data_IF_011440979002
#
_entry.id   IF_011440979002
#
_cell.length_a   1.000
_cell.length_b   1.000
_cell.length_c   1.000
_cell.angle_alpha   90.00
_cell.angle_beta   90.00
_cell.angle_gamma   90.00
#
_symmetry.space_group_name_H-M   'P 1'
#
loop_
_entity.id
_entity.type
_entity.pdbx_description
1 polymer ?
#
# COMPACT_ATOMS: atom_id res chain seq x y z
N UNK A 1 12.24 28.80 -6.84
CA UNK A 1 12.62 27.74 -6.01
C UNK A 1 13.92 27.22 -6.65
N UNK A 2 14.61 26.00 -5.82
CA UNK A 2 15.73 25.25 -6.16
C UNK A 2 15.47 24.23 -6.85
N UNK A 3 15.95 23.61 -7.76
CA UNK A 3 15.85 22.48 -8.13
C UNK A 3 15.68 20.95 -7.18
N UNK A 4 16.31 21.50 -5.63
CA UNK A 4 16.16 20.08 -4.85
C UNK A 4 14.47 20.73 -4.49
N UNK A 5 14.21 21.78 -4.12
CA UNK A 5 12.69 21.87 -3.94
C UNK A 5 11.35 21.14 -4.81
N UNK A 6 11.87 21.83 -6.03
CA UNK A 6 10.77 20.92 -7.05
C UNK A 6 10.98 19.43 -7.46
N UNK A 7 12.18 18.99 -6.61
CA UNK A 7 12.20 17.41 -6.28
C UNK A 7 11.49 17.05 -5.49
N UNK A 8 11.08 18.09 -4.59
CA UNK A 8 10.25 17.70 -3.45
C UNK A 8 8.85 17.57 -3.74
N UNK A 9 8.45 18.13 -4.26
CA UNK A 9 6.97 18.41 -4.97
C UNK A 9 5.93 17.74 -5.22
N UNK A 10 5.31 17.40 -4.88
CA UNK A 10 4.40 16.04 -5.15
C UNK A 10 3.45 16.59 -6.48
N UNK A 11 2.83 15.25 -6.94
CA UNK A 11 2.33 15.37 -8.71
C UNK A 11 1.68 16.27 -9.22
N UNK A 12 0.80 16.99 -7.92
CA UNK A 12 -0.39 17.84 -8.01
C UNK A 12 0.07 19.26 -7.96
N UNK A 13 1.43 19.34 -6.89
CA UNK A 13 2.37 20.26 -6.20
C UNK A 13 3.39 21.03 -8.16
N UNK A 14 3.79 19.64 -8.58
CA UNK A 14 4.62 20.00 -9.53
C UNK A 14 3.64 20.42 -10.48
N UNK A 15 2.38 20.06 -11.10
CA UNK A 15 1.91 20.41 -12.23
C UNK A 15 1.43 21.30 -11.83
N UNK A 16 0.87 22.07 -10.49
CA UNK A 16 0.32 23.89 -10.45
C UNK A 16 1.45 24.56 -10.48
N UNK A 17 2.45 24.25 -10.44
CA UNK A 17 3.89 25.11 -10.92
C UNK A 17 4.25 25.52 -11.96
N UNK A 18 4.03 24.07 -12.99
CA UNK A 18 4.06 24.05 -14.36
C UNK A 18 2.88 24.89 -14.92
N UNK A 19 1.41 24.61 -14.60
CA UNK A 19 0.18 25.75 -14.90
C UNK A 19 0.48 27.23 -14.89
N UNK A 20 1.05 27.34 -13.70
CA UNK A 20 1.39 28.73 -13.14
C UNK A 20 2.36 29.35 -13.72
N UNK A 21 3.15 29.22 -14.42
CA UNK A 21 4.27 29.63 -15.51
C UNK A 21 3.35 30.11 -16.83
N UNK A 22 3.70 31.63 -16.94
CA UNK A 22 3.53 32.44 -18.44
C UNK A 22 4.44 32.47 -19.36
N UNK A 23 5.89 31.37 -19.03
CA UNK A 23 7.20 32.28 -19.72
C UNK A 23 6.88 30.59 -20.15
N UNK A 24 7.32 30.61 -21.58
CA UNK A 24 7.51 29.35 -22.22
C UNK A 24 9.04 28.38 -21.72
N UNK A 25 9.70 29.63 -21.37
CA UNK A 25 10.93 29.05 -21.32
C UNK A 25 11.02 28.09 -19.66
N UNK A 26 10.90 29.06 -18.90
CA UNK A 26 9.82 28.23 -17.17
C UNK A 26 9.30 27.42 -17.71
N UNK A 27 8.46 27.31 -18.04
CA UNK A 27 7.43 26.26 -18.68
C UNK A 27 8.02 25.09 -18.88
N UNK A 28 8.97 25.00 -19.64
CA UNK A 28 10.08 24.42 -20.34
C UNK A 28 10.59 23.44 -18.94
N UNK A 29 11.60 24.42 -18.36
CA UNK A 29 12.35 23.94 -17.34
C UNK A 29 11.69 23.29 -16.29
N UNK A 30 10.28 23.98 -15.73
CA UNK A 30 9.53 23.36 -14.63
C UNK A 30 9.27 21.36 -15.25
N UNK A 31 9.16 21.60 -15.96
CA UNK A 31 8.24 19.75 -16.95
C UNK A 31 9.76 19.08 -17.16
N UNK A 32 10.76 19.88 -17.48
CA UNK A 32 11.86 18.63 -17.96
C UNK A 32 12.35 18.29 -15.93
N UNK A 33 12.39 19.28 -14.81
CA UNK A 33 12.66 18.70 -13.66
C UNK A 33 11.46 17.42 -13.27
N UNK A 34 10.08 17.72 -13.23
CA UNK A 34 8.97 17.37 -13.32
C UNK A 34 9.43 15.94 -14.31
N UNK A 35 9.81 15.39 -15.16
CA UNK A 35 10.04 14.49 -15.96
C UNK A 35 11.26 14.11 -15.38
N UNK A 36 12.20 14.72 -15.17
CA UNK A 36 13.67 13.54 -14.20
C UNK A 36 13.49 13.39 -13.10
N UNK A 37 12.58 13.41 -12.69
CA UNK A 37 11.87 13.30 -11.40
C UNK A 37 11.46 12.32 -11.47
N UNK A 38 10.57 11.61 -12.06
CA UNK A 38 9.33 10.46 -12.40
C UNK A 38 10.53 9.16 -13.20
N UNK A 39 11.27 9.92 -13.95
CA UNK A 39 12.13 9.17 -14.40
C UNK A 39 13.63 8.24 -13.33
N UNK A 40 13.58 9.01 -12.23
CA UNK A 40 14.73 9.11 -11.40
C UNK A 40 14.07 8.16 -10.24
N UNK A 41 13.05 8.09 -10.60
CA UNK A 41 12.02 7.47 -9.13
C UNK A 41 12.04 6.48 -9.66
N UNK A 42 11.09 5.89 -10.87
CA UNK A 42 11.03 4.81 -11.06
C UNK A 42 12.45 3.96 -11.34
N UNK A 43 13.55 4.84 -11.96
CA UNK A 43 15.18 3.71 -12.16
C UNK A 43 15.42 3.48 -10.85
N UNK A 44 15.00 4.07 -9.84
CA UNK A 44 15.48 3.83 -8.48
C UNK A 44 14.41 2.83 -7.92
N UNK A 45 13.48 2.73 -8.23
CA UNK A 45 12.38 2.07 -7.60
C UNK A 45 12.86 0.18 -8.86
N UNK A 46 12.82 0.14 -9.82
CA UNK A 46 13.28 -0.60 -10.47
C UNK A 46 14.54 -1.30 -10.09
N UNK A 47 15.81 -0.47 -9.81
CA UNK A 47 16.98 -1.08 -9.50
C UNK A 47 16.87 -1.67 -8.05
N UNK A 48 16.48 -1.00 -7.28
CA UNK A 48 16.09 -1.93 -6.14
C UNK A 48 15.58 -3.13 -6.16
N UNK A 49 14.01 -3.13 -7.05
CA UNK A 49 13.46 -4.51 -6.87
C UNK A 49 14.23 -5.71 -8.10
N UNK A 50 14.95 -4.89 -8.81
CA UNK A 50 15.85 -6.11 -9.41
C UNK A 50 17.09 -6.39 -8.64
N UNK A 51 17.60 -5.81 -8.33
CA UNK A 51 18.75 -5.72 -7.20
C UNK A 51 18.15 -6.87 -6.08
N UNK A 52 17.22 -7.14 -5.43
CA UNK A 52 16.24 -7.85 -4.52
C UNK A 52 15.77 -9.22 -5.25
N UNK A 53 15.85 -8.74 -6.47
CA UNK A 53 15.19 -10.39 -7.37
C UNK A 53 16.91 -11.30 -7.74
N UNK A 54 17.48 -10.29 -7.51
CA UNK A 54 19.16 -10.83 -8.33
C UNK A 54 19.89 -11.78 -6.94
N UNK A 55 19.88 -10.72 -6.13
CA UNK A 55 20.38 -11.10 -4.50
C UNK A 55 19.75 -12.10 -4.10
N UNK A 56 18.36 -11.99 -3.45
CA UNK A 56 17.60 -13.06 -2.53
C UNK A 56 16.69 -13.79 -3.73
N UNK A 57 16.63 -13.84 -5.12
CA UNK A 57 15.95 -14.64 -5.52
C UNK A 57 14.41 -14.01 -6.25
N UNK A 58 14.25 -14.57 -7.46
CA UNK A 58 12.69 -13.99 -7.92
C UNK A 58 11.39 -13.79 -7.25
N UNK A 59 11.51 -14.93 -6.30
CA UNK A 59 10.04 -14.68 -5.35
C UNK A 59 10.11 -13.92 -4.50
N UNK A 60 10.99 -13.40 -4.13
CA UNK A 60 11.55 -12.16 -2.86
C UNK A 60 11.58 -10.86 -3.31
N UNK A 61 11.59 -10.49 -5.08
CA UNK A 61 11.04 -9.25 -5.53
C UNK A 61 10.07 -8.42 -4.80
N UNK A 62 9.31 -8.71 -4.46
CA UNK A 62 8.26 -8.09 -3.16
C UNK A 62 9.16 -8.09 -2.21
N UNK A 63 9.39 -8.26 -1.32
CA UNK A 63 10.96 -7.57 -0.54
C UNK A 63 10.98 -6.56 -0.58
N UNK A 64 11.93 -6.17 -1.91
CA UNK A 64 12.25 -4.84 -2.54
C UNK A 64 11.42 -3.71 -2.21
N UNK A 65 10.46 -4.28 -2.93
CA UNK A 65 8.96 -3.07 -2.81
C UNK A 65 8.59 -2.72 -1.41
N UNK A 66 8.53 -3.65 -0.49
CA UNK A 66 7.84 -3.34 1.00
C UNK A 66 9.19 -2.85 2.07
N UNK A 67 10.23 -2.88 1.27
CA UNK A 67 11.86 -2.31 2.37
C UNK A 67 11.84 -0.93 1.68
N UNK A 68 11.60 -0.63 0.08
CA UNK A 68 11.51 0.64 -0.88
C UNK A 68 10.18 1.71 0.20
N UNK A 69 9.39 0.69 0.47
CA UNK A 69 7.90 1.68 0.56
C UNK A 69 8.09 1.83 2.37
N UNK A 70 8.69 0.91 3.00
CA UNK A 70 8.84 1.35 4.26
C UNK A 70 9.84 2.57 4.50
N UNK A 71 11.00 2.43 3.97
CA UNK A 71 12.01 3.54 3.84
C UNK A 71 11.65 4.82 3.53
N UNK A 72 10.38 5.14 2.24
CA UNK A 72 10.15 6.14 1.83
C UNK A 72 9.19 6.27 3.04
N UNK A 73 7.92 5.75 3.10
CA UNK A 73 7.20 6.48 4.69
C UNK A 73 7.85 6.50 5.48
N UNK A 74 8.69 6.25 6.33
CA UNK A 74 9.52 6.28 7.99
C UNK A 74 10.43 7.36 7.47
N UNK A 75 10.89 7.63 6.47
CA UNK A 75 11.69 8.98 6.50
C UNK A 75 10.93 10.12 7.02
N UNK A 76 9.72 10.24 6.93
CA UNK A 76 9.03 11.60 6.87
C UNK A 76 8.21 11.12 8.02
N UNK A 77 7.56 10.44 8.30
CA UNK A 77 6.70 9.65 9.47
C UNK A 77 7.40 9.09 10.30
N UNK A 78 6.72 9.90 11.48
CA UNK A 78 7.16 9.51 13.06
C UNK A 78 6.28 8.62 13.70
N UNK A 79 6.30 8.07 14.43
CA UNK A 79 5.41 7.26 15.70
C UNK A 79 4.78 8.36 16.44
N UNK A 80 4.95 9.86 17.17
CA UNK A 80 4.49 10.59 17.77
C UNK A 80 5.23 9.86 19.52
N UNK A 81 6.03 8.48 19.48
CA UNK A 81 6.59 8.29 20.27
C UNK A 81 8.30 8.79 20.87
N UNK A 82 8.87 8.46 21.97
CA UNK A 82 9.74 8.24 22.10
C UNK A 82 10.67 7.31 21.17
N UNK A 83 11.78 8.04 20.40
CA UNK A 83 12.60 7.12 19.68
C UNK A 83 12.98 5.99 19.79
N UNK A 84 13.31 5.29 20.90
CA UNK A 84 13.96 4.18 21.45
C UNK A 84 12.61 3.09 21.06
N UNK A 85 11.55 3.61 21.76
CA UNK A 85 10.14 2.85 21.78
C UNK A 85 9.52 2.67 20.28
N UNK A 86 9.53 3.79 19.34
CA UNK A 86 9.47 3.61 17.96
C UNK A 86 10.19 2.86 17.36
N UNK A 87 11.43 2.80 17.69
CA UNK A 87 12.46 1.70 17.07
C UNK A 87 12.16 -0.11 17.64
N UNK A 88 11.71 0.26 18.74
CA UNK A 88 11.02 -0.99 19.11
C UNK A 88 9.66 -1.52 18.80
N UNK A 89 8.82 -0.68 18.20
CA UNK A 89 7.69 -0.88 17.83
C UNK A 89 7.95 -1.48 16.04
N UNK A 90 8.87 -0.55 15.76
CA UNK A 90 9.26 -0.68 14.07
C UNK A 90 9.42 -1.92 13.72
N UNK A 91 10.92 -2.90 15.10
CA UNK A 91 11.33 -3.78 14.87
C UNK A 91 10.09 -4.79 14.95
N UNK A 92 9.18 -4.68 16.18
CA UNK A 92 7.95 -5.80 16.01
C UNK A 92 7.33 -6.06 14.86
N UNK A 93 7.24 -4.60 14.26
CA UNK A 93 6.69 -4.37 12.91
C UNK A 93 7.13 -5.01 11.83
N UNK A 94 8.37 -5.02 11.61
CA UNK A 94 9.18 -6.02 10.77
C UNK A 94 8.88 -7.68 10.85
N UNK A 95 9.11 -7.85 12.01
CA UNK A 95 9.00 -9.13 12.54
C UNK A 95 7.62 -9.65 12.00
N UNK A 96 6.39 -9.12 12.24
CA UNK A 96 5.15 -9.41 12.31
C UNK A 96 5.11 -9.49 10.38
N UNK A 97 5.56 -8.55 9.67
CA UNK A 97 5.34 -8.49 8.52
C UNK A 97 6.58 -9.88 7.90
N UNK A 98 7.23 -9.73 8.41
CA UNK A 98 7.96 -11.36 8.52
C UNK A 98 7.32 -12.73 8.33
N UNK A 99 7.00 -13.01 9.77
CA UNK A 99 6.71 -14.49 9.87
C UNK A 99 4.68 -14.46 10.21
N UNK A 100 4.12 -13.36 10.12
CA UNK A 100 2.52 -13.20 9.94
C UNK A 100 1.97 -13.73 8.49
N UNK A 101 2.65 -12.94 7.50
CA UNK A 101 2.33 -13.53 6.28
C UNK A 101 2.34 -15.66 6.02
N UNK A 102 4.03 -15.62 6.57
CA UNK A 102 4.14 -17.01 6.26
C UNK A 102 3.44 -18.12 7.12
N UNK A 103 2.74 -17.31 8.49
CA UNK A 103 1.77 -18.29 9.79
C UNK A 103 0.88 -18.47 9.01
N UNK A 104 0.00 -17.20 8.51
CA UNK A 104 -1.73 -17.29 7.50
C UNK A 104 -1.35 -18.32 6.27
N UNK A 105 -1.15 -18.11 5.54
CA UNK A 105 -0.17 -18.78 4.46
C UNK A 105 -0.11 -20.71 5.05
N UNK A 106 0.16 -20.87 5.96
CA UNK A 106 0.92 -22.15 6.43
C UNK A 106 -0.67 -23.52 6.67
N UNK A 107 -2.04 -23.10 7.13
CA UNK A 107 -3.20 -23.25 7.31
C UNK A 107 -4.33 -23.31 6.69
N UNK A 108 -5.77 -23.28 7.13
CA UNK A 108 -6.87 -23.25 6.78
C UNK A 108 -7.16 -22.08 6.35
N UNK A 109 -8.49 -22.09 5.77
CA UNK A 109 -9.17 -20.71 5.83
C UNK A 109 -9.48 -20.17 7.43
N UNK A 110 -9.65 -20.79 8.42
CA UNK A 110 -9.88 -20.60 9.67
C UNK A 110 -8.59 -19.85 10.44
N UNK A 111 -7.42 -20.44 10.24
CA UNK A 111 -6.22 -19.70 10.79
C UNK A 111 -5.34 -18.84 9.91
N UNK A 112 -5.92 -18.69 8.75
CA UNK A 112 -5.82 -17.42 7.78
C UNK A 112 -6.31 -16.36 8.18
N UNK A 113 -7.86 -16.83 8.45
CA UNK A 113 -8.32 -15.06 8.81
C UNK A 113 -7.84 -14.61 10.58
N UNK A 114 -7.50 -15.77 11.07
CA UNK A 114 -7.61 -15.39 12.46
C UNK A 114 -6.05 -14.99 12.87
N UNK A 115 -5.23 -15.41 11.75
CA UNK A 115 -3.68 -14.69 11.84
C UNK A 115 -3.32 -13.42 11.39
N UNK A 116 -4.33 -12.73 10.16
CA UNK A 116 -4.85 -12.26 9.54
C UNK A 116 -4.99 -10.89 10.06
N UNK A 117 -6.11 -11.19 10.84
CA UNK A 117 -6.59 -10.47 11.88
C UNK A 117 -6.07 -9.89 13.61
N UNK A 118 -5.07 -10.86 13.85
CA UNK A 118 -4.22 -10.43 14.55
C UNK A 118 -3.34 -9.35 14.10
N UNK A 119 -2.31 -10.03 13.31
CA UNK A 119 -1.03 -9.25 12.60
C UNK A 119 -1.76 -7.77 12.12
N UNK A 120 -3.08 -7.38 11.76
CA UNK A 120 -3.31 -6.25 10.66
C UNK A 120 -3.54 -5.86 11.97
N UNK A 121 -4.64 -6.26 12.87
CA UNK A 121 -4.81 -5.22 14.52
C UNK A 121 -3.46 -4.83 15.05
N UNK A 122 -2.09 -5.67 15.30
CA UNK A 122 -0.88 -5.44 15.43
C UNK A 122 -0.32 -4.08 14.94
N UNK A 123 -0.11 -4.22 13.47
CA UNK A 123 -0.15 -3.21 12.82
C UNK A 123 -0.67 -2.27 12.63
N UNK A 124 -1.97 -1.93 12.95
CA UNK A 124 -2.62 -0.84 13.07
C UNK A 124 -2.56 0.16 14.13
N UNK A 125 -2.53 -0.89 15.28
CA UNK A 125 -2.52 0.00 16.14
C UNK A 125 -0.60 0.42 16.72
N UNK A 126 0.48 -0.49 16.36
CA UNK A 126 1.58 0.68 16.44
C UNK A 126 1.80 1.47 15.03
N UNK A 127 1.21 1.12 13.96
CA UNK A 127 1.81 1.88 13.14
C UNK A 127 0.83 2.91 12.51
N UNK A 128 -0.56 3.56 13.76
CA UNK A 128 -1.43 4.62 13.71
C UNK A 128 -1.85 5.15 15.04
N UNK A 129 -0.73 5.97 15.54
CA UNK A 129 -0.72 6.92 16.51
C UNK A 129 -1.05 8.26 15.72
N UNK A 130 -1.00 8.83 14.28
CA UNK A 130 -1.59 10.03 14.11
C UNK A 130 -1.49 9.43 12.43
N UNK A 131 -3.02 9.85 12.55
CA UNK A 131 -3.86 9.13 11.18
C UNK A 131 -3.48 9.71 9.74
N UNK A 132 -3.26 11.22 9.75
CA UNK A 132 -3.03 11.95 9.11
C UNK A 132 -1.47 11.96 8.26
N UNK A 133 -0.67 10.56 8.75
CA UNK A 133 0.77 10.39 8.66
C UNK A 133 0.45 9.33 7.21
N UNK A 134 -0.62 8.45 7.67
CA UNK A 134 -0.94 7.21 6.69
C UNK A 134 -0.04 6.06 6.63
N UNK A 135 1.19 5.77 7.71
CA UNK A 135 1.87 5.01 8.54
C UNK A 135 1.04 3.72 7.93
N UNK A 136 0.21 3.08 8.75
CA UNK A 136 -0.93 2.47 8.93
C UNK A 136 -1.40 2.08 7.40
N UNK A 137 -1.52 2.31 6.47
CA UNK A 137 -1.80 2.20 4.88
C UNK A 137 -0.49 1.81 3.89
N UNK A 138 0.60 2.10 4.41
CA UNK A 138 1.84 1.35 4.29
C UNK A 138 1.85 0.07 4.54
N UNK A 139 1.98 -0.14 5.58
CA UNK A 139 2.16 -1.09 6.47
C UNK A 139 1.31 -2.43 6.34
N UNK A 140 0.39 -1.86 6.12
CA UNK A 140 -1.20 -3.13 5.83
C UNK A 140 -1.03 -3.44 4.25
N UNK A 141 -0.65 -2.42 3.27
CA UNK A 141 -0.06 -2.69 2.21
C UNK A 141 0.75 -3.64 2.22
N UNK A 142 1.87 -3.68 2.99
CA UNK A 142 3.35 -4.32 2.81
C UNK A 142 2.74 -5.70 3.01
N UNK A 143 1.77 -5.72 3.96
CA UNK A 143 1.61 -6.83 4.92
C UNK A 143 0.73 -8.12 3.72
N UNK A 144 0.34 -7.25 2.90
CA UNK A 144 -0.83 -8.08 1.93
C UNK A 144 0.12 -8.26 0.48
N UNK A 145 1.13 -7.44 0.57
CA UNK A 145 2.00 -7.93 -0.88
C UNK A 145 2.82 -9.08 -0.39
N UNK A 146 2.86 -9.52 1.08
CA UNK A 146 4.01 -10.43 1.41
C UNK A 146 3.10 -11.64 1.49
N UNK A 147 1.85 -11.45 2.60
CA UNK A 147 0.74 -12.55 2.00
C UNK A 147 0.96 -13.42 0.87
N UNK A 148 0.03 -12.29 0.08
CA UNK A 148 -0.08 -12.40 -1.52
C UNK A 148 0.87 -13.21 -2.43
N UNK A 149 2.46 -13.42 -2.11
CA UNK A 149 3.46 -13.60 -2.47
C UNK A 149 4.03 -14.62 -1.85
N UNK A 150 3.61 -15.44 -1.42
CA UNK A 150 4.04 -16.25 -0.14
C UNK A 150 4.82 -17.26 -1.13
N UNK A 151 5.97 -17.92 -0.17
CA UNK A 151 7.41 -18.44 -0.60
C UNK A 151 7.67 -19.53 0.50
N UNK A 152 8.62 -20.47 0.20
CA UNK A 152 8.52 -21.76 0.97
C UNK A 152 9.94 -22.29 0.90
N UNK A 153 10.79 -23.23 1.52
CA UNK A 153 11.95 -23.72 1.60
C UNK A 153 13.12 -22.95 1.63
N UNK A 154 14.08 -22.95 0.89
CA UNK A 154 15.44 -21.92 0.93
C UNK A 154 15.00 -20.43 0.49
N UNK A 155 13.81 -20.15 -0.74
CA UNK A 155 13.89 -18.77 -1.11
C UNK A 155 12.60 -18.03 0.64
N UNK A 156 12.33 -18.88 0.98
CA UNK A 156 11.95 -18.08 2.72
C UNK A 156 12.96 -17.80 3.71
N UNK A 157 14.33 -18.46 2.97
CA UNK A 157 15.42 -18.21 4.09
C UNK A 157 16.05 -17.00 3.92
N UNK A 158 16.22 -17.24 2.29
CA UNK A 158 16.53 -15.78 1.63
C UNK A 158 15.63 -14.59 1.88
N UNK A 159 14.10 -14.98 1.71
CA UNK A 159 12.86 -13.81 2.33
C UNK A 159 13.50 -12.99 4.15
N UNK A 160 13.72 -13.70 4.67
CA UNK A 160 14.18 -13.61 6.29
C UNK A 160 15.44 -13.06 6.17
N UNK A 161 16.57 -13.16 5.53
CA UNK A 161 17.60 -12.29 5.54
C UNK A 161 17.24 -11.02 4.43
N UNK A 162 16.36 -10.99 3.62
CA UNK A 162 16.23 -9.69 2.56
C UNK A 162 15.44 -8.88 3.76
N UNK A 163 14.24 -9.17 4.26
CA UNK A 163 13.62 -8.70 5.75
C UNK A 163 14.21 -7.98 6.17
N UNK A 164 15.40 -8.89 7.18
CA UNK A 164 16.05 -8.40 8.16
C UNK A 164 16.96 -7.18 7.49
N UNK A 165 17.72 -7.39 6.43
CA UNK A 165 18.51 -6.14 5.81
C UNK A 165 17.38 -4.90 5.21
N UNK A 166 16.15 -5.32 5.08
CA UNK A 166 15.19 -3.89 4.88
C UNK A 166 14.92 -3.43 6.41
N UNK A 167 14.51 -4.28 7.36
CA UNK A 167 14.40 -3.86 8.81
C UNK A 167 15.78 -2.80 9.23
N UNK A 168 16.85 -3.22 8.93
CA UNK A 168 18.00 -2.64 9.47
C UNK A 168 18.59 -0.86 8.70
N UNK A 169 17.92 -1.36 7.23
CA UNK A 169 18.07 -0.18 6.72
C UNK A 169 16.51 0.94 6.85
N UNK A 170 15.36 0.47 7.33
CA UNK A 170 14.72 1.39 7.45
C UNK A 170 14.44 1.84 9.20
N UNK A 171 15.11 1.17 9.94
CA UNK A 171 15.42 1.35 11.39
C UNK A 171 16.74 3.00 11.07
N UNK A 172 17.58 2.32 10.55
CA UNK A 172 18.87 3.63 10.53
C UNK A 172 18.30 4.79 9.91
N UNK A 173 17.39 4.53 8.42
CA UNK A 173 16.93 5.61 8.37
C UNK A 173 15.94 6.82 9.58
N UNK A 174 15.03 5.88 9.85
CA UNK A 174 14.11 6.65 10.80
C UNK A 174 14.71 7.17 12.05
N UNK A 175 15.67 6.11 12.15
CA UNK A 175 16.12 6.93 13.64
C UNK A 175 17.55 8.06 12.99
N UNK A 176 17.89 8.09 11.90
CA UNK A 176 18.40 9.58 11.47
C UNK A 176 17.71 10.59 11.57
N UNK A 177 16.51 10.14 11.05
CA UNK A 177 15.81 11.45 10.39
C UNK A 177 14.74 12.09 11.71
N UNK A 178 14.55 11.40 12.96
CA UNK A 178 13.62 11.27 14.04
C UNK A 178 13.85 11.31 15.41
N UNK A 179 15.34 11.18 15.25
CA UNK A 179 16.48 10.84 16.98
C UNK A 179 16.16 12.60 17.85
N UNK A 180 16.34 13.08 17.10
CA UNK A 180 16.46 15.04 17.49
C UNK A 180 14.85 15.13 17.59
N UNK A 181 13.99 14.32 17.21
CA UNK A 181 12.20 15.25 17.61
C UNK A 181 12.23 14.44 19.68
N UNK A 182 11.81 15.59 19.96
CA UNK A 182 11.05 14.45 21.92
C UNK A 182 9.80 14.85 21.98
N UNK A 183 9.12 13.54 22.09
CA UNK A 183 8.17 13.03 22.21
C UNK A 183 8.04 12.89 24.03
N UNK A 184 6.79 13.12 24.60
CA UNK A 184 6.83 12.38 26.19
C UNK A 184 6.43 11.30 26.02
N UNK A 185 5.32 11.15 24.92
CA UNK A 185 4.91 9.41 25.12
C UNK A 185 5.89 8.01 25.22
N UNK A 186 5.60 7.04 25.59
CA UNK A 186 5.90 5.82 25.20
C UNK A 186 5.22 4.50 24.65
N UNK A 187 5.92 3.67 24.21
CA UNK A 187 4.95 2.35 23.78
C UNK A 187 3.96 2.02 24.67
N UNK A 188 3.96 2.10 25.85
CA UNK A 188 3.05 1.50 26.99
C UNK A 188 1.55 2.51 26.79
N UNK A 189 2.39 3.93 26.31
CA UNK A 189 0.71 4.54 26.25
C UNK A 189 -0.13 4.53 25.10
N UNK A 190 0.70 4.07 23.76
CA UNK A 190 -0.20 3.79 22.92
C UNK A 190 -1.13 2.30 23.00
N UNK A 191 -0.64 1.92 23.70
CA UNK A 191 -1.77 0.28 24.42
C UNK A 191 -2.97 0.79 25.40
N UNK A 192 -2.48 1.83 26.09
CA UNK A 192 -3.60 2.60 27.20
C UNK A 192 -4.23 3.58 26.45
N UNK A 193 -3.75 4.25 25.32
CA UNK A 193 -4.74 5.03 24.86
C UNK A 193 -5.93 3.77 23.89
N UNK A 194 -5.65 2.69 23.26
CA UNK A 194 -6.69 1.97 22.72
C UNK A 194 -8.15 2.22 23.56
N UNK A 195 -8.96 3.43 23.21
CA UNK A 195 -10.10 2.84 23.70
C UNK A 195 -11.24 2.69 22.44
N UNK A 196 -11.87 2.16 22.94
CA UNK A 196 -12.98 1.32 21.86
C UNK A 196 -14.20 2.46 21.70
N UNK A 197 -14.23 4.00 22.74
CA UNK A 197 -14.58 4.96 22.56
C UNK A 197 -14.29 5.64 21.87
N UNK A 198 -13.01 5.72 21.33
CA UNK A 198 -12.20 6.80 20.07
C UNK A 198 -12.60 6.48 19.17
N UNK A 199 -12.87 7.47 18.24
CA UNK A 199 -13.21 7.50 16.83
C UNK A 199 -11.60 6.78 16.11
N UNK A 200 -10.57 7.13 16.66
CA UNK A 200 -8.89 6.23 15.78
C UNK A 200 -9.39 4.82 15.91
N UNK A 201 -9.67 4.29 16.71
CA UNK A 201 -9.29 2.69 17.87
C UNK A 201 -10.72 1.96 16.52
N UNK A 202 -12.11 2.79 17.06
CA UNK A 202 -13.12 1.92 15.97
C UNK A 202 -12.91 2.05 14.52
N UNK A 203 -12.13 3.12 13.77
CA UNK A 203 -11.73 3.10 12.39
C UNK A 203 -10.64 2.07 12.43
N UNK A 204 -9.57 2.00 13.29
CA UNK A 204 -8.84 0.92 13.50
C UNK A 204 -9.29 -0.85 13.22
N UNK A 205 -10.71 -0.99 14.07
CA UNK A 205 -11.26 -2.21 14.82
C UNK A 205 -11.72 -2.50 13.07
N UNK A 206 -12.19 -1.31 12.21
CA UNK A 206 -13.21 -1.36 11.06
C UNK A 206 -12.15 -1.76 10.43
N UNK A 207 -11.15 -1.12 9.81
CA UNK A 207 -9.74 -1.37 8.84
C UNK A 207 -9.49 -2.77 9.20
N UNK A 208 -9.54 -3.44 10.24
CA UNK A 208 -8.83 -4.45 10.27
C UNK A 208 -9.81 -5.93 10.29
N UNK A 209 -11.44 -5.60 10.47
CA UNK A 209 -12.20 -6.71 10.13
C UNK A 209 -12.83 -6.37 9.07
N UNK A 210 -13.07 -5.50 8.24
CA UNK A 210 -13.08 -4.75 6.84
C UNK A 210 -12.14 -5.46 5.77
N UNK A 211 -11.08 -5.65 6.76
CA UNK A 211 -9.97 -6.46 5.56
C UNK A 211 -9.88 -7.53 5.33
N UNK A 212 -10.03 -8.43 6.78
CA UNK A 212 -9.61 -9.20 6.67
C UNK A 212 -10.83 -10.64 6.60
N UNK A 213 -12.16 -9.85 6.78
CA UNK A 213 -13.36 -10.27 6.77
C UNK A 213 -13.77 -10.69 5.03
N UNK A 214 -13.16 -9.60 3.76
CA UNK A 214 -13.04 -9.35 2.26
C UNK A 214 -12.47 -10.43 2.05
N UNK A 215 -11.02 -10.81 2.50
CA UNK A 215 -10.28 -11.70 2.40
C UNK A 215 -11.01 -13.24 2.75
N UNK A 216 -11.91 -13.25 3.79
CA UNK A 216 -12.20 -14.80 4.46
C UNK A 216 -13.61 -14.64 3.15
N UNK A 217 -14.51 -13.60 2.73
CA UNK A 217 -15.19 -14.22 1.55
C UNK A 217 -14.68 -14.14 0.94
N UNK A 218 -13.11 -13.86 0.12
CA UNK A 218 -13.01 -14.18 -1.46
C UNK A 218 -12.01 -15.31 -0.70
N UNK A 219 -11.52 -16.36 0.44
CA UNK A 219 -11.29 -17.66 0.40
C UNK A 219 -12.45 -18.14 0.20
N UNK A 220 -13.60 -17.68 1.04
CA UNK A 220 -15.19 -18.60 1.10
C UNK A 220 -15.51 -19.13 -0.72
N UNK A 221 -15.16 -17.85 -1.59
CA UNK A 221 -15.56 -17.84 -3.17
C UNK A 221 -14.25 -18.45 -4.11
N UNK A 222 -13.19 -19.12 -3.19
CA UNK A 222 -11.94 -19.69 -3.81
C UNK A 222 -11.76 -18.21 -4.83
N UNK A 223 -11.48 -17.41 -4.42
CA UNK A 223 -11.18 -16.08 -5.52
C UNK A 223 -9.54 -16.45 -5.44
N UNK A 224 -8.63 -16.48 -6.35
CA UNK A 224 -7.36 -16.29 -6.55
C UNK A 224 -6.91 -15.11 -6.34
N UNK A 225 -5.63 -15.54 -5.79
CA UNK A 225 -4.85 -13.87 -4.99
C UNK A 225 -5.78 -12.68 -4.17
N UNK A 226 -6.37 -13.59 -3.01
CA UNK A 226 -7.19 -12.76 -2.00
C UNK A 226 -6.58 -11.74 -1.71
N UNK A 227 -5.52 -11.20 -1.51
CA UNK A 227 -4.79 -9.99 -1.33
C UNK A 227 -5.10 -8.55 -2.25
N UNK A 228 -5.45 -9.14 -3.65
CA UNK A 228 -5.83 -8.06 -4.08
C UNK A 228 -7.36 -7.29 -3.41
N UNK A 229 -8.44 -8.03 -3.02
CA UNK A 229 -9.67 -7.59 -2.46
C UNK A 229 -9.60 -6.89 -1.10
N UNK A 230 -7.92 -7.47 -0.42
CA UNK A 230 -7.76 -6.87 0.92
C UNK A 230 -7.63 -5.38 0.73
N UNK A 231 -6.38 -5.19 -0.70
CA UNK A 231 -5.75 -3.87 -0.94
C UNK A 231 -7.24 -3.34 -1.43
N UNK A 232 -8.17 -3.77 -2.29
CA UNK A 232 -9.05 -3.23 -2.84
C UNK A 232 -10.38 -2.51 -1.53
N UNK A 233 -10.08 -3.00 -0.60
CA UNK A 233 -11.08 -2.67 0.73
C UNK A 233 -10.48 -1.80 1.45
N UNK A 234 -9.05 -1.94 2.20
CA UNK A 234 -8.24 -0.91 2.58
C UNK A 234 -8.08 0.13 2.22
N UNK A 235 -8.06 0.07 0.82
CA UNK A 235 -7.76 1.98 -0.22
C UNK A 235 -9.39 2.52 -0.19
N UNK A 236 -10.30 1.89 0.55
CA UNK A 236 -11.74 2.41 0.25
C UNK A 236 -12.08 2.85 1.99
N UNK A 237 -11.35 2.09 2.87
CA UNK A 237 -11.77 2.27 4.44
C UNK A 237 -10.76 2.90 4.82
N UNK A 238 -10.85 4.31 4.88
CA UNK A 238 -10.05 5.65 4.86
C UNK A 238 -10.83 5.69 6.43
N UNK A 239 -10.36 6.61 6.80
CA UNK A 239 -10.55 7.05 8.33
C UNK A 239 -12.03 8.30 8.01
N UNK A 240 -11.98 9.02 6.92
CA UNK A 240 -13.23 10.00 6.74
C UNK A 240 -14.15 8.99 5.67
N UNK A 241 -15.08 9.05 6.25
CA UNK A 241 -16.72 8.64 5.17
C UNK A 241 -16.66 9.46 4.05
N UNK A 242 -16.61 10.78 3.93
CA UNK A 242 -16.63 11.38 2.70
C UNK A 242 -15.36 11.21 1.85
N UNK A 243 -14.34 10.66 2.08
CA UNK A 243 -13.47 10.53 1.29
C UNK A 243 -13.13 8.93 0.77
N UNK A 244 -13.58 7.90 1.57
CA UNK A 244 -14.10 6.37 1.15
C UNK A 244 -14.95 6.74 0.02
N UNK A 245 -16.16 7.59 0.17
CA UNK A 245 -16.98 7.51 -0.52
C UNK A 245 -16.44 8.30 -2.56
N UNK A 246 -15.62 9.15 -2.14
CA UNK A 246 -14.86 9.86 -3.29
C UNK A 246 -13.99 9.11 -3.74
N UNK A 247 -13.27 8.08 -2.73
CA UNK A 247 -12.31 7.03 -3.20
C UNK A 247 -12.89 6.05 -4.15
N UNK A 248 -14.48 5.31 -3.65
CA UNK A 248 -14.74 4.30 -4.72
C UNK A 248 -15.22 4.59 -5.90
N UNK A 249 -15.92 6.16 -5.50
CA UNK A 249 -16.13 6.85 -7.41
C UNK A 249 -14.72 6.43 -8.32
N UNK A 250 -14.31 7.16 -7.40
CA UNK A 250 -12.82 7.28 -8.88
C UNK A 250 -12.14 6.15 -9.03
N UNK A 251 -11.75 5.06 -7.51
CA UNK A 251 -11.54 3.74 -8.08
C UNK A 251 -11.61 2.81 -9.11
N UNK A 252 -13.03 2.03 -8.54
CA UNK A 252 -13.55 1.84 -9.78
C UNK A 252 -13.81 1.92 -11.12
N UNK A 253 -14.44 3.25 -11.76
CA UNK A 253 -14.56 3.56 -13.25
C UNK A 253 -12.83 3.60 -13.67
N UNK A 254 -11.68 4.12 -12.73
CA UNK A 254 -10.41 3.81 -13.22
C UNK A 254 -10.13 2.57 -13.51
N UNK A 255 -9.95 1.38 -13.02
CA UNK A 255 -9.72 0.31 -12.95
C UNK A 255 -10.40 -0.20 -14.42
N UNK A 256 -11.85 -0.05 -14.27
CA UNK A 256 -12.80 -0.57 -15.73
C UNK A 256 -11.87 0.18 -17.01
N UNK A 257 -11.34 1.61 -16.99
CA UNK A 257 -11.34 1.96 -17.84
C UNK A 257 -9.60 1.35 -18.14
N UNK A 258 -9.22 1.12 -17.06
CA UNK A 258 -7.64 0.72 -17.39
C UNK A 258 -7.79 -0.35 -17.71
N UNK A 259 -8.40 -1.48 -17.41
CA UNK A 259 -8.96 -2.92 -18.26
C UNK A 259 -8.72 -2.79 -20.37
N UNK A 260 -10.13 -1.95 -20.22
CA UNK A 260 -9.94 -1.39 -21.57
C UNK A 260 -9.20 -0.97 -22.44
N UNK A 261 -8.27 0.43 -21.72
CA UNK A 261 -6.92 0.56 -22.53
C UNK A 261 -6.20 -0.48 -22.38
N UNK A 262 -6.09 -1.46 -21.34
CA UNK A 262 -4.71 -2.64 -21.65
C UNK A 262 -4.67 -3.71 -22.64
N UNK A 263 -6.67 -3.70 -22.79
CA UNK A 263 -7.10 -4.70 -23.96
C UNK A 263 -6.16 -3.93 -25.01
N UNK A 264 -7.03 -2.94 -25.51
CA UNK A 264 -7.02 -2.36 -26.96
C UNK A 264 -4.88 -2.37 -26.67
N UNK A 265 -4.15 -1.72 -25.73
CA UNK A 265 -2.84 -2.13 -26.09
C UNK A 265 -2.26 -3.41 -26.52
N UNK A 266 -3.14 -4.39 -25.54
CA UNK A 266 -2.38 -5.54 -25.52
C UNK A 266 -2.88 -6.47 -26.88
N UNK A 267 -4.00 -5.69 -27.55
CA UNK A 267 -4.34 -6.44 -29.13
C UNK A 267 -3.43 -5.39 -30.12
N UNK A 268 -3.42 -4.06 -30.06
CA UNK A 268 -2.84 -3.07 -31.08
C UNK A 268 -1.02 -3.22 -30.89
N UNK A 269 -0.56 -3.90 -29.80
CA UNK A 269 1.01 -3.69 -29.99
C UNK A 269 1.23 -5.23 -30.27
N UNK A 270 2.96 -5.59 -30.36
CA UNK A 270 3.48 -6.42 -30.80
C UNK A 270 3.91 -7.37 -29.16
N UNK A 271 3.79 -8.35 -29.23
CA UNK A 271 4.00 -8.97 -27.40
C UNK A 271 5.42 -8.75 -27.23
N UNK A 272 6.39 -8.03 -28.02
CA UNK A 272 8.03 -7.31 -27.51
C UNK A 272 7.27 -6.64 -26.32
N UNK A 273 6.29 -5.64 -26.30
CA UNK A 273 5.78 -4.51 -25.77
C UNK A 273 5.06 -4.95 -24.73
N UNK A 274 4.49 -6.24 -24.28
CA UNK A 274 3.75 -6.76 -23.28
C UNK A 274 4.65 -7.01 -21.38
N UNK A 275 6.24 -6.77 -21.86
CA UNK A 275 7.06 -6.68 -20.55
C UNK A 275 7.31 -5.43 -20.07
N UNK A 276 7.23 -4.24 -20.84
CA UNK A 276 7.16 -3.04 -20.87
C UNK A 276 6.03 -2.06 -20.38
N UNK A 277 4.63 -3.00 -20.62
CA UNK A 277 3.13 -2.50 -19.67
C UNK A 277 3.51 -2.01 -18.42
N UNK A 278 3.65 -2.99 -17.66
CA UNK A 278 3.75 -2.65 -16.53
C UNK A 278 4.80 -1.29 -15.98
N UNK A 279 5.96 -1.36 -16.76
CA UNK A 279 6.94 0.21 -16.67
C UNK A 279 5.95 1.23 -16.85
N UNK A 280 5.43 1.27 -18.18
CA UNK A 280 4.71 2.46 -18.62
C UNK A 280 3.63 2.43 -17.15
N UNK A 281 3.02 1.87 -17.14
CA UNK A 281 2.04 1.89 -15.81
C UNK A 281 2.56 2.59 -14.46
N UNK A 282 3.88 2.23 -13.83
CA UNK A 282 4.65 2.87 -13.56
C UNK A 282 4.94 4.61 -13.26
N UNK A 283 5.50 4.54 -14.72
CA UNK A 283 5.39 5.90 -15.36
C UNK A 283 4.10 6.98 -15.40
N UNK A 284 3.12 6.24 -15.78
CA UNK A 284 1.53 6.77 -15.80
C UNK A 284 1.50 6.75 -14.46
N UNK A 285 1.42 6.10 -13.19
CA UNK A 285 1.41 6.39 -12.03
C UNK A 285 1.85 7.60 -10.96
N UNK A 286 3.49 7.83 -11.66
CA UNK A 286 4.35 8.82 -11.76
C UNK A 286 3.88 10.82 -12.30
N UNK A 287 3.02 9.96 -13.50
CA UNK A 287 2.37 11.18 -14.60
C UNK A 287 1.18 11.67 -13.99
N UNK A 288 0.81 11.09 -12.71
CA UNK A 288 -0.86 10.91 -12.25
C UNK A 288 -1.26 11.62 -11.08
N UNK A 289 -1.79 12.74 -11.00
CA UNK A 289 -2.08 13.85 -9.69
C UNK A 289 -3.67 13.59 -9.11
N UNK A 290 -4.53 12.81 -9.76
CA UNK A 290 -5.54 12.36 -9.36
C UNK A 290 -5.69 11.13 -8.95
N UNK A 291 -6.56 10.64 -8.21
CA UNK A 291 -6.65 9.05 -7.73
C UNK A 291 -7.31 8.44 -8.88
N UNK A 292 -7.94 8.65 -9.45
CA UNK A 292 -8.95 7.78 -10.68
C UNK A 292 -8.10 7.63 -11.61
N UNK A 293 -6.65 8.92 -12.23
CA UNK A 293 -5.75 8.21 -12.97
C UNK A 293 -4.51 7.27 -12.56
N UNK A 294 -4.48 7.42 -11.57
CA UNK A 294 -3.42 6.51 -10.40
C UNK A 294 -4.10 4.90 -10.95
N UNK A 295 -5.53 4.58 -10.52
CA UNK A 295 -6.18 3.52 -10.45
C UNK A 295 -6.03 3.53 -12.19
N UNK A 296 -6.13 3.77 -13.22
CA UNK A 296 -6.05 3.44 -14.41
C UNK A 296 -4.56 2.77 -14.58
N UNK A 297 -3.37 4.02 -14.56
CA UNK A 297 -2.15 3.20 -14.59
C UNK A 297 -1.91 2.09 -13.85
N UNK A 298 -2.36 1.92 -12.59
CA UNK A 298 -2.17 1.33 -12.00
C UNK A 298 -2.62 -0.41 -12.45
N UNK A 299 -3.44 -0.14 -12.93
CA UNK A 299 -4.28 -1.14 -13.09
C UNK A 299 -3.08 -1.87 -14.89
N UNK A 300 -2.85 -1.52 -15.13
CA UNK A 300 -1.36 -1.76 -16.18
C UNK A 300 -0.70 -2.69 -15.93
N UNK A 301 0.14 -2.17 -14.30
CA UNK A 301 1.30 -3.12 -13.81
C UNK A 301 0.60 -4.34 -13.07
N UNK A 302 -0.79 -3.92 -12.63
CA UNK A 302 -1.38 -5.36 -11.92
C UNK A 302 -1.82 -6.30 -13.12
N UNK A 303 -2.17 -6.25 -14.38
CA UNK A 303 -2.99 -6.98 -15.61
C UNK A 303 -1.56 -7.34 -16.40
N UNK A 304 -0.45 -6.84 -15.89
CA UNK A 304 0.75 -7.18 -16.76
C UNK A 304 1.39 -8.40 -16.38
N UNK A 305 1.28 -8.42 -14.72
CA UNK A 305 1.30 -9.71 -14.03
C UNK A 305 0.46 -10.89 -13.67
N UNK A 306 -0.69 -10.05 -13.83
CA UNK A 306 -2.07 -10.89 -14.27
C UNK A 306 -1.87 -11.87 -14.83
N UNK A 307 -1.97 -11.61 -15.87
CA UNK A 307 -2.10 -11.88 -17.53
C UNK A 307 -1.22 -13.39 -17.31
N UNK A 308 0.31 -13.33 -16.97
CA UNK A 308 1.16 -14.60 -16.40
C UNK A 308 0.18 -15.75 -16.03
N UNK A 309 -0.51 -15.08 -15.12
CA UNK A 309 -1.18 -16.20 -13.71
C UNK A 309 -2.34 -16.60 -14.44
N UNK A 310 -3.31 -15.77 -14.97
CA UNK A 310 -4.67 -16.16 -15.24
C UNK A 310 -4.83 -16.16 -16.22
N UNK A 311 -3.95 -15.69 -17.42
CA UNK A 311 -4.50 -15.57 -18.92
C UNK A 311 -5.13 -14.38 -18.68
N UNK A 312 -5.27 -13.57 -20.05
CA UNK A 312 -5.56 -12.39 -20.57
C UNK A 312 -7.15 -12.06 -19.82
N UNK A 313 -8.24 -13.20 -20.14
CA UNK A 313 -9.67 -13.16 -19.57
C UNK A 313 -9.85 -13.24 -18.19
N UNK A 314 -8.79 -14.00 -17.61
CA UNK A 314 -9.13 -13.94 -15.92
C UNK A 314 -8.51 -12.96 -15.17
N UNK A 315 -7.26 -12.26 -16.03
CA UNK A 315 -6.52 -11.33 -15.32
C UNK A 315 -7.71 -10.25 -15.39
N UNK A 316 -8.17 -9.64 -16.78
CA UNK A 316 -9.59 -8.65 -16.63
C UNK A 316 -10.15 -8.63 -15.66
N UNK A 317 -11.25 -9.98 -15.75
CA UNK A 317 -11.91 -10.71 -14.69
C UNK A 317 -11.74 -9.77 -13.26
N UNK A 318 -10.75 -10.82 -13.40
CA UNK A 318 -10.32 -10.91 -11.97
C UNK A 318 -10.06 -9.14 -11.25
N UNK A 319 -9.67 -8.40 -12.17
CA UNK A 319 -8.83 -7.08 -12.02
C UNK A 319 -10.23 -6.25 -11.45
N UNK A 320 -11.22 -6.39 -12.33
CA UNK A 320 -12.93 -5.69 -12.35
C UNK A 320 -13.41 -6.01 -11.11
N UNK A 321 -13.55 -7.81 -11.21
CA UNK A 321 -14.25 -8.04 -10.08
C UNK A 321 -13.53 -7.73 -8.39
N UNK A 322 -12.33 -8.02 -8.18
CA UNK A 322 -11.71 -7.43 -7.12
C UNK A 322 -12.07 -5.88 -6.79
N UNK A 323 -11.30 -4.90 -7.86
CA UNK A 323 -11.70 -3.92 -7.33
C UNK A 323 -13.23 -3.40 -7.20
N UNK A 324 -14.09 -3.95 -7.93
CA UNK A 324 -15.41 -3.29 -7.61
C UNK A 324 -16.13 -4.29 -6.39
N UNK A 325 -15.51 -5.33 -6.27
CA UNK A 325 -16.34 -6.20 -5.11
C UNK A 325 -15.55 -5.83 -3.36
N UNK A 326 -14.61 -5.32 -3.85
CA UNK A 326 -13.33 -4.96 -2.60
C UNK A 326 -13.65 -3.39 -2.11
N UNK A 327 -14.62 -2.47 -3.20
CA UNK A 327 -14.42 -1.14 -2.92
C UNK A 327 -16.41 -0.98 -2.72
N UNK A 328 -17.41 -1.91 -3.08
CA UNK A 328 -18.44 -1.84 -2.72
C UNK A 328 -19.23 -2.40 -1.21
N UNK A 329 -18.06 -3.96 -1.32
CA UNK A 329 -17.31 -3.95 0.48
C UNK A 329 -17.33 -3.22 1.10
N UNK A 330 -16.11 -2.47 0.76
CA UNK A 330 -15.84 -1.59 1.95
C UNK A 330 -16.67 -0.14 2.36
N UNK A 331 -16.83 0.16 1.08
CA UNK A 331 -18.33 1.25 1.79
C UNK A 331 -19.57 0.84 2.69
N UNK A 332 -20.37 -0.80 2.14
CA UNK A 332 -21.08 -1.44 2.69
C UNK A 332 -20.12 -1.58 4.49
N UNK A 333 -19.44 -2.13 4.32
CA UNK A 333 -18.77 -2.76 5.68
C UNK A 333 -18.40 -1.32 6.97
N UNK A 334 -17.65 -0.16 6.24
CA UNK A 334 -17.73 0.90 7.02
C UNK A 334 -18.85 1.49 7.65
N UNK A 335 -19.98 1.63 6.47
CA UNK A 335 -21.41 2.43 6.46
C UNK A 335 -22.07 1.16 7.87
N UNK A 336 -22.31 -0.11 7.86
CA UNK A 336 -22.67 -1.07 8.39
C UNK A 336 -21.88 -1.08 9.94
N UNK A 337 -20.62 -1.74 9.78
CA UNK A 337 -19.91 -2.10 11.02
C UNK A 337 -19.82 -1.20 11.84
N UNK A 338 -19.22 0.45 10.96
CA UNK A 338 -18.82 1.15 11.60
C UNK A 338 -20.33 1.98 12.38
N UNK A 339 -21.23 1.81 11.73
CA UNK A 339 -22.56 2.77 12.72
C UNK A 339 -23.44 1.40 14.07
N UNK A 340 -22.73 0.25 14.12
CA UNK A 340 -22.89 -0.85 15.18
C UNK A 340 -21.87 -0.28 16.15
N UNK A 341 -20.41 0.19 15.87
CA UNK A 341 -19.80 0.52 16.52
C UNK A 341 -19.57 1.81 17.10
N UNK A 342 -20.38 2.75 16.75
CA UNK A 342 -20.77 3.72 17.12
C UNK A 342 -22.22 3.67 17.89
N UNK A 343 -23.20 2.82 17.62
CA UNK A 343 -24.03 2.43 18.68
C UNK A 343 -23.87 2.25 19.90
N UNK A 344 -22.69 1.47 20.01
CA UNK A 344 -21.93 0.64 21.03
C UNK A 344 -21.28 1.59 21.81
N UNK A 345 -20.53 2.58 21.26
CA UNK A 345 -19.99 3.57 22.25
C UNK A 345 -20.91 4.80 23.12
N UNK A 346 -22.04 4.95 22.64
CA UNK A 346 -23.12 5.62 22.72
C UNK A 346 -23.71 5.27 23.96
N UNK A 347 -23.85 3.65 23.89
CA UNK A 347 -24.99 3.22 24.99
C UNK A 347 -23.69 2.46 26.49
N UNK A 348 -22.33 3.16 26.38
CA UNK A 348 -21.92 3.26 27.74
C UNK A 348 -21.24 4.28 28.29
N UNK A 349 -22.04 5.24 27.99
CA UNK A 349 -22.62 6.45 28.86
C UNK A 349 -23.65 6.55 29.39
#
# INVERSE_FOLDING_TARGET
MTVYQELQLNQAGSKALIRSCTNRKDKMRHTAIYLFKICLTMAFCMAVVIGFSKIFGNGNSIVGVVVLLCVMAFRFADFGIRTPHAMGALTLMFAILTFGPRLANAGGLVQEFLVNTVCILLLMVLGCHNVVMFNHSTLLLCYLLLYGYDVTGDLYIQRLIAMGIGAAATLIVYYRNHRKKVYKRSLGDIFKEFDIHSLRTRWQITMVFGVTTAMLIAGLLHVPRRMWIGIAAMSILVPFHEDAKKRAKSRVPGNIVGCFIFLALYYLLPPSIYNYVGVIGGIGVGLSATYGCQAVFNTFGALSIAVGILGLPGAVFFRIFNNFFGAVYGVLFERGFGRVLDRMSCNGQ
#
